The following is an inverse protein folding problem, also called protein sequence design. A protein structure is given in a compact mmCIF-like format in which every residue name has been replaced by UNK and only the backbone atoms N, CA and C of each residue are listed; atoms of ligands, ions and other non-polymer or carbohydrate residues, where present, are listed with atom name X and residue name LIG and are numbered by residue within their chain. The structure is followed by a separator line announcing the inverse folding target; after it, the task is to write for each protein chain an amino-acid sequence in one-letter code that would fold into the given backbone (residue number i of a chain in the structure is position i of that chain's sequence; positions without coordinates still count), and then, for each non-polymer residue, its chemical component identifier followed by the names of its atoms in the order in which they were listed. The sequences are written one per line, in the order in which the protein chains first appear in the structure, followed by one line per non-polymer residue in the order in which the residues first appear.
data_IF_213708019076
#
_entry.id   IF_213708019076
#
_cell.length_a   1.000
_cell.length_b   1.000
_cell.length_c   1.000
_cell.angle_alpha   90.00
_cell.angle_beta   90.00
_cell.angle_gamma   90.00
#
_symmetry.space_group_name_H-M   'P 1'
#
loop_
_entity.id
_entity.type
_entity.pdbx_description
1 polymer ?
#
# COMPACT_ATOMS: atom_id res chain seq x y z
N UNK A 1 -25.08 -1.00 -8.68
CA UNK A 1 -24.77 -0.81 -7.20
C UNK A 1 -23.28 -0.22 -7.15
N UNK A 2 -22.39 -0.33 -8.79
CA UNK A 2 -21.20 -0.40 -8.70
C UNK A 2 -19.82 -1.32 -8.01
N UNK A 3 -20.97 -2.71 -7.34
CA UNK A 3 -19.98 -3.47 -7.06
C UNK A 3 -19.40 -4.35 -7.64
N UNK A 4 -18.04 -4.92 -7.57
CA UNK A 4 -16.96 -5.83 -8.27
C UNK A 4 -17.73 -7.40 -8.39
N UNK A 5 -18.52 -7.11 -7.61
CA UNK A 5 -19.49 -8.74 -7.87
C UNK A 5 -20.80 -8.94 -6.77
N UNK A 6 -21.85 -9.87 -7.66
CA UNK A 6 -23.16 -9.87 -6.59
C UNK A 6 -22.55 -10.47 -5.00
N UNK A 7 -21.51 -10.89 -5.08
CA UNK A 7 -21.03 -11.35 -3.29
C UNK A 7 -20.44 -10.02 -2.75
N UNK A 8 -20.25 -8.86 -2.75
CA UNK A 8 -19.58 -7.87 -2.50
C UNK A 8 -19.28 -7.92 -0.93
N UNK A 9 -20.60 -8.21 0.05
CA UNK A 9 -20.63 -8.30 1.22
C UNK A 9 -19.94 -9.51 2.05
N UNK A 10 -19.66 -10.70 1.10
CA UNK A 10 -19.10 -12.00 1.67
C UNK A 10 -17.58 -11.93 1.14
N UNK A 11 -17.08 -11.13 0.26
CA UNK A 11 -15.96 -10.78 -0.93
C UNK A 11 -14.96 -9.79 0.20
N UNK A 12 -15.89 -8.66 0.74
CA UNK A 12 -15.21 -7.65 2.11
C UNK A 12 -14.73 -8.26 2.95
N UNK A 13 -15.13 -9.25 3.31
CA UNK A 13 -14.83 -9.65 4.88
C UNK A 13 -13.51 -10.64 4.79
N UNK A 14 -13.41 -10.77 3.44
CA UNK A 14 -12.03 -11.69 3.24
C UNK A 14 -10.67 -11.42 3.36
N UNK A 15 -9.85 -11.39 4.27
CA UNK A 15 -8.54 -10.68 4.76
C UNK A 15 -7.49 -10.20 3.39
N UNK A 16 -7.59 -10.83 2.85
CA UNK A 16 -6.31 -11.08 1.45
C UNK A 16 -7.39 -10.36 0.42
N UNK A 17 -8.63 -10.44 0.29
CA UNK A 17 -9.16 -9.39 -0.96
C UNK A 17 -8.67 -8.35 -1.25
N UNK A 18 -8.58 -8.08 0.39
CA UNK A 18 -8.31 -6.05 0.49
C UNK A 18 -7.12 -5.61 -0.01
N UNK A 19 -6.31 -6.89 -0.05
CA UNK A 19 -4.40 -6.46 -0.62
C UNK A 19 -4.74 -6.22 -2.55
N UNK A 20 -5.83 -7.35 -2.47
CA UNK A 20 -6.04 -7.23 -4.34
C UNK A 20 -6.89 -6.00 -4.75
N UNK A 21 -7.48 -5.79 -3.89
CA UNK A 21 -8.12 -4.13 -4.30
C UNK A 21 -7.08 -3.33 -4.64
N UNK A 22 -6.55 -3.41 -2.99
CA UNK A 22 -5.51 -1.87 -3.35
C UNK A 22 -4.61 -1.88 -4.32
N UNK A 23 -4.11 -3.02 -4.72
CA UNK A 23 -3.38 -3.04 -6.04
C UNK A 23 -4.07 -2.64 -7.50
N UNK A 24 -5.65 -3.00 -7.60
CA UNK A 24 -5.86 -2.57 -8.67
C UNK A 24 -6.45 -1.15 -8.25
N UNK A 25 -6.12 -0.34 -7.07
CA UNK A 25 -6.55 1.21 -7.23
C UNK A 25 -5.15 1.99 -7.22
N UNK A 26 -3.65 1.28 -6.97
CA UNK A 26 -2.32 1.45 -6.82
C UNK A 26 -2.47 1.84 -8.75
N UNK A 27 -2.76 0.88 -9.46
CA UNK A 27 -3.14 0.38 -11.01
C UNK A 27 -3.79 1.49 -11.39
N UNK A 28 -4.88 1.99 -11.33
CA UNK A 28 -5.90 2.72 -11.61
C UNK A 28 -5.31 4.30 -11.31
N UNK A 29 -4.91 4.40 -10.27
CA UNK A 29 -3.90 5.81 -10.04
C UNK A 29 -2.79 6.27 -10.15
N UNK A 30 -1.70 5.37 -11.12
CA UNK A 30 -0.70 5.50 -11.49
C UNK A 30 -0.90 6.98 -12.52
N UNK A 31 -2.10 6.91 -13.28
CA UNK A 31 -1.66 8.10 -14.48
C UNK A 31 -2.55 9.69 -13.80
N UNK A 32 -3.39 9.69 -12.10
CA UNK A 32 -3.87 9.84 -12.22
C UNK A 32 -3.29 11.78 -11.81
N UNK A 33 -4.04 12.78 -11.26
CA UNK A 33 -3.17 14.10 -11.34
C UNK A 33 -2.72 14.40 -9.86
N UNK A 34 -1.18 13.80 -9.72
CA UNK A 34 -0.03 13.85 -8.82
C UNK A 34 -0.60 15.21 -7.88
N UNK A 35 -1.06 16.02 -7.63
CA UNK A 35 -1.20 16.90 -6.71
C UNK A 35 -2.71 16.61 -6.29
N UNK A 36 -3.47 15.23 -6.36
CA UNK A 36 -4.47 14.31 -5.82
C UNK A 36 -4.11 13.40 -5.48
N UNK A 37 -2.94 12.90 -5.76
CA UNK A 37 -2.75 11.45 -5.47
C UNK A 37 -1.49 10.97 -5.26
N UNK A 38 -0.84 10.79 -4.08
CA UNK A 38 -0.05 9.84 -3.62
C UNK A 38 0.87 9.02 -4.77
N UNK A 39 -0.28 7.96 -5.28
CA UNK A 39 0.37 7.07 -5.97
C UNK A 39 1.17 7.59 -7.23
N UNK A 40 0.35 8.15 -7.95
CA UNK A 40 0.54 9.16 -9.19
C UNK A 40 1.59 10.26 -8.85
N UNK A 41 1.51 10.88 -7.42
CA UNK A 41 3.36 11.74 -6.94
C UNK A 41 4.39 10.35 -7.69
N UNK A 42 4.29 9.65 -6.20
CA UNK A 42 5.38 8.42 -6.41
C UNK A 42 5.40 7.60 -7.60
N UNK A 43 4.98 7.39 -8.54
CA UNK A 43 5.21 6.97 -10.00
C UNK A 43 5.66 7.98 -10.82
N UNK A 44 5.32 9.28 -11.06
CA UNK A 44 6.04 10.49 -11.29
C UNK A 44 7.45 10.80 -10.78
N UNK A 45 8.09 10.27 -9.66
CA UNK A 45 9.05 10.54 -9.27
C UNK A 45 10.12 9.62 -9.51
N UNK A 46 9.83 8.24 -10.46
CA UNK A 46 10.29 7.28 -10.83
C UNK A 46 10.81 5.77 -10.20
N UNK A 47 10.93 4.94 -10.83
CA UNK A 47 11.43 3.81 -9.98
C UNK A 47 12.41 3.66 -9.05
N UNK A 48 13.33 4.57 -8.84
CA UNK A 48 14.69 5.21 -8.03
C UNK A 48 14.02 5.78 -6.52
N UNK A 49 12.74 6.50 -7.11
CA UNK A 49 12.09 6.96 -6.02
C UNK A 49 11.72 6.04 -4.60
N UNK A 50 10.45 4.98 -5.92
CA UNK A 50 9.76 4.11 -5.52
C UNK A 50 10.67 3.04 -4.78
N UNK A 51 11.72 2.43 -5.09
CA UNK A 51 12.75 1.32 -4.29
C UNK A 51 13.68 2.25 -3.61
N UNK A 52 13.58 3.47 -3.06
CA UNK A 52 14.09 3.95 -1.75
C UNK A 52 13.07 3.81 -0.78
N UNK A 53 12.10 4.26 -1.40
CA UNK A 53 11.07 3.81 -0.05
C UNK A 53 10.84 2.76 0.58
N UNK A 54 10.68 1.28 -0.47
CA UNK A 54 10.89 0.19 0.14
C UNK A 54 11.79 -0.27 0.36
N UNK A 55 13.39 0.65 0.75
CA UNK A 55 14.71 0.48 1.59
C UNK A 55 14.67 1.00 2.76
N UNK A 56 13.63 2.05 2.50
CA UNK A 56 13.42 2.90 4.30
C UNK A 56 12.60 1.96 5.06
N UNK A 57 11.34 1.78 4.43
CA UNK A 57 10.70 1.09 5.15
C UNK A 57 10.60 -0.21 5.93
N UNK A 58 11.63 -1.17 4.96
CA UNK A 58 12.18 -1.97 5.39
C UNK A 58 13.07 -2.29 6.24
N UNK A 59 13.79 -0.74 7.02
CA UNK A 59 15.11 -0.65 7.46
C UNK A 59 14.03 -0.47 8.93
N UNK A 60 12.78 0.28 8.41
CA UNK A 60 12.11 0.98 10.19
C UNK A 60 11.20 -0.30 10.51
N UNK A 61 10.63 -1.15 9.73
CA UNK A 61 10.03 -2.20 9.97
C UNK A 61 10.83 -3.29 11.00
N UNK A 62 12.26 -3.48 10.47
CA UNK A 62 13.05 -4.07 11.10
C UNK A 62 13.56 -3.68 12.45
N UNK A 63 13.57 -2.41 12.19
CA UNK A 63 14.05 -1.68 14.09
C UNK A 63 12.66 -1.82 14.67
N UNK A 64 11.41 -1.45 14.16
CA UNK A 64 10.39 -1.96 15.11
C UNK A 64 9.98 -3.12 15.68
N UNK A 65 10.24 -4.02 14.56
CA UNK A 65 10.76 -5.52 15.60
C UNK A 65 11.54 -5.46 16.60
N UNK A 66 12.71 -5.17 16.08
CA UNK A 66 13.83 -5.49 17.41
C UNK A 66 13.70 -4.48 18.53
N UNK A 67 12.77 -3.32 18.84
CA UNK A 67 12.49 -2.85 19.80
C UNK A 67 11.60 -3.26 20.12
N UNK A 68 10.86 -4.37 20.22
CA UNK A 68 9.31 -4.63 20.10
C UNK A 68 8.24 -3.75 20.19
N UNK A 69 8.05 -2.65 19.70
CA UNK A 69 7.34 -1.86 19.36
C UNK A 69 6.15 -2.63 18.28
N UNK A 70 5.26 -3.02 18.66
CA UNK A 70 4.01 -3.94 17.62
C UNK A 70 3.32 -3.02 17.19
N UNK A 71 3.04 -1.57 17.48
CA UNK A 71 1.69 -0.79 17.08
C UNK A 71 2.55 -0.28 15.34
N UNK A 72 4.01 -0.02 16.24
CA UNK A 72 5.07 0.66 14.78
C UNK A 72 5.33 -0.26 13.93
N UNK A 73 5.56 -1.52 14.47
CA UNK A 73 5.86 -2.72 13.38
C UNK A 73 4.56 -2.72 12.66
N UNK A 74 3.59 -2.84 12.79
CA UNK A 74 2.40 -3.12 12.12
C UNK A 74 1.96 -1.99 10.91
N UNK A 75 2.39 -0.94 11.51
CA UNK A 75 2.37 0.36 10.67
C UNK A 75 3.19 0.22 9.97
N UNK A 76 4.91 0.22 10.00
CA UNK A 76 5.70 0.11 8.71
C UNK A 76 5.50 -1.01 8.08
N UNK A 77 5.16 -2.67 8.44
CA UNK A 77 4.89 -3.35 7.47
C UNK A 77 4.26 -3.03 6.46
N UNK A 78 2.84 -2.37 6.69
CA UNK A 78 1.73 -1.32 5.98
C UNK A 78 2.22 -0.63 5.08
N UNK A 79 3.17 0.02 5.15
CA UNK A 79 3.75 1.04 4.56
C UNK A 79 4.80 0.34 3.29
N UNK A 80 5.76 -0.55 4.08
CA UNK A 80 6.36 -1.59 3.25
C UNK A 80 5.59 -2.32 2.07
N UNK A 81 4.40 -3.31 1.94
CA UNK A 81 3.52 -3.53 1.62
C UNK A 81 2.23 -2.53 0.43
N UNK A 82 2.52 -1.37 1.28
CA UNK A 82 2.32 -0.28 0.38
C UNK A 82 3.30 -0.06 -1.16
N UNK A 83 3.97 0.31 -0.92
CA UNK A 83 5.03 0.81 -1.14
C UNK A 83 5.68 -0.39 -2.28
#
# INVERSE_FOLDING_TARGET
TGDISCFEKISKNADFVFLARLEKLINARKNADENTSYTAKLFKSGTKRIAQKVGEEGVETALAATVKDKEELICEAADLMYH
#
